data_IF_990066686003
#
_entry.id   IF_990066686003
#
_cell.length_a   1.000
_cell.length_b   1.000
_cell.length_c   1.000
_cell.angle_alpha   90.00
_cell.angle_beta   90.00
_cell.angle_gamma   90.00
#
_symmetry.space_group_name_H-M   'P 1'
#
loop_
_entity.id
_entity.type
_entity.pdbx_description
1 polymer ?
#
# COMPACT_ATOMS: atom_id res chain seq x y z
N UNK A 1 -64.81 24.44 -16.70
CA UNK A 1 -63.45 23.06 -16.00
C UNK A 1 -62.52 23.67 -15.36
N UNK A 2 -63.11 23.79 -14.03
CA UNK A 2 -62.38 24.64 -12.88
C UNK A 2 -61.06 23.76 -12.30
N UNK A 3 -59.92 23.63 -13.04
CA UNK A 3 -58.59 23.22 -12.09
C UNK A 3 -58.77 23.14 -10.42
N UNK A 4 -58.68 22.26 -9.64
CA UNK A 4 -59.41 22.33 -8.26
C UNK A 4 -57.46 22.16 -7.75
N UNK A 5 -56.43 23.23 -7.51
CA UNK A 5 -55.43 23.55 -6.94
C UNK A 5 -54.85 23.03 -5.62
N UNK A 6 -56.38 22.64 -4.95
CA UNK A 6 -55.84 22.48 -3.53
C UNK A 6 -55.82 20.97 -3.34
N UNK A 7 -56.17 20.19 -4.36
CA UNK A 7 -55.94 18.72 -4.14
C UNK A 7 -54.57 18.57 -4.34
N UNK A 8 -53.86 18.98 -5.75
CA UNK A 8 -52.46 18.20 -5.89
C UNK A 8 -51.94 19.55 -4.76
N UNK A 9 -52.02 20.14 -4.32
CA UNK A 9 -51.08 20.45 -3.49
C UNK A 9 -51.51 19.21 -1.73
N UNK A 10 -52.07 18.67 -1.36
CA UNK A 10 -52.59 17.52 -0.25
C UNK A 10 -52.02 16.36 -0.93
N UNK A 11 -52.21 15.97 -1.96
CA UNK A 11 -51.00 14.88 -2.44
C UNK A 11 -49.81 14.76 -2.37
N UNK A 12 -48.74 16.05 -2.98
CA UNK A 12 -47.71 15.98 -2.60
C UNK A 12 -47.43 16.41 -1.53
N UNK A 13 -48.13 16.96 -0.55
CA UNK A 13 -47.80 16.63 0.78
C UNK A 13 -47.86 15.45 1.69
N UNK A 14 -49.11 14.83 1.39
CA UNK A 14 -48.72 12.89 1.92
C UNK A 14 -47.77 12.20 1.33
N UNK A 15 -47.43 12.52 0.07
CA UNK A 15 -46.77 11.72 -0.46
C UNK A 15 -45.12 11.80 -0.16
N UNK A 16 -44.87 13.19 0.63
CA UNK A 16 -43.43 13.99 0.69
C UNK A 16 -43.74 13.20 2.25
N UNK A 17 -44.61 13.00 3.79
CA UNK A 17 -44.87 12.81 4.54
C UNK A 17 -44.51 10.95 4.38
N UNK A 18 -44.79 10.56 3.71
CA UNK A 18 -44.75 9.12 3.73
C UNK A 18 -43.58 8.55 3.06
N UNK A 19 -42.55 9.38 2.51
CA UNK A 19 -41.41 9.51 2.01
C UNK A 19 -40.90 9.38 2.99
N UNK A 20 -41.00 10.33 3.51
CA UNK A 20 -39.71 10.76 5.19
C UNK A 20 -40.01 9.44 6.09
N UNK A 21 -41.42 9.34 6.33
CA UNK A 21 -41.66 8.60 7.53
C UNK A 21 -41.40 6.88 6.63
N UNK A 22 -41.17 6.43 5.71
CA UNK A 22 -40.92 5.01 5.25
C UNK A 22 -39.23 4.85 5.07
N UNK A 23 -38.61 5.92 5.00
CA UNK A 23 -37.13 6.01 5.02
C UNK A 23 -36.17 6.70 6.65
N UNK A 24 -37.50 6.50 7.25
CA UNK A 24 -37.06 6.20 8.76
C UNK A 24 -37.32 4.74 9.31
N UNK A 25 -37.47 4.51 9.23
CA UNK A 25 -38.13 2.63 9.74
C UNK A 25 -37.18 1.57 9.20
N UNK A 26 -36.62 1.70 7.96
CA UNK A 26 -35.92 1.03 7.43
C UNK A 26 -34.16 1.81 7.35
N UNK A 27 -33.60 2.48 8.13
CA UNK A 27 -32.38 3.08 8.45
C UNK A 27 -32.44 2.18 9.26
N UNK A 28 -32.44 0.62 9.18
CA UNK A 28 -31.88 -0.56 10.40
C UNK A 28 -30.48 -0.40 10.42
N UNK A 29 -30.42 0.02 11.97
CA UNK A 29 -28.68 -0.25 12.57
C UNK A 29 -27.46 0.13 11.39
N UNK A 30 -26.92 1.16 11.71
CA UNK A 30 -26.04 2.18 10.75
C UNK A 30 -25.26 1.62 11.89
N UNK A 31 -24.24 0.42 11.49
CA UNK A 31 -22.68 0.19 12.50
C UNK A 31 -21.96 0.77 12.84
N UNK A 32 -22.47 1.17 14.09
CA UNK A 32 -21.50 2.45 14.35
C UNK A 32 -19.84 1.84 14.56
N UNK A 33 -19.32 2.25 13.43
CA UNK A 33 -17.41 1.93 13.78
C UNK A 33 -17.40 2.26 15.25
N UNK A 34 -16.92 0.90 16.18
CA UNK A 34 -16.33 1.00 17.30
C UNK A 34 -14.87 1.55 16.97
N UNK A 35 -14.56 2.67 17.36
CA UNK A 35 -12.68 3.03 17.37
C UNK A 35 -12.24 2.47 18.47
N UNK A 36 -11.40 1.32 17.31
CA UNK A 36 -10.24 0.49 18.34
C UNK A 36 -9.76 0.99 19.20
N UNK A 37 -9.24 0.03 20.60
CA UNK A 37 -8.20 0.28 21.44
C UNK A 37 -6.91 -0.35 20.88
N UNK A 38 -5.75 0.22 20.63
CA UNK A 38 -4.15 -0.29 20.92
C UNK A 38 -3.57 -1.18 22.42
N UNK A 39 -3.68 -2.68 22.21
CA UNK A 39 -3.28 -3.14 23.58
C UNK A 39 -2.78 -4.63 22.70
N UNK A 40 -1.40 -4.11 23.34
CA UNK A 40 -0.76 -5.90 22.76
C UNK A 40 -0.62 -6.59 24.25
N UNK A 41 -0.92 -8.35 23.79
CA UNK A 41 -0.86 -9.17 23.89
C UNK A 41 0.31 -9.30 25.00
N UNK A 42 0.54 -9.73 26.24
CA UNK A 42 1.58 -10.12 26.59
C UNK A 42 2.78 -10.74 26.52
N UNK A 43 2.43 -11.87 25.93
CA UNK A 43 2.97 -13.14 25.03
C UNK A 43 2.85 -13.46 23.57
N UNK A 44 3.53 -12.19 22.98
CA UNK A 44 3.07 -12.42 21.45
C UNK A 44 4.71 -12.97 21.24
N UNK A 45 4.16 -13.96 20.62
CA UNK A 45 5.00 -14.96 19.26
C UNK A 45 4.89 -14.38 18.28
N UNK A 46 6.17 -14.12 17.50
CA UNK A 46 6.59 -13.57 16.35
C UNK A 46 6.50 -15.13 15.36
N UNK A 47 5.78 -14.82 14.14
CA UNK A 47 5.86 -13.56 13.29
C UNK A 47 3.81 -12.96 13.97
N UNK A 48 4.43 -11.50 14.26
CA UNK A 48 3.20 -10.69 14.76
C UNK A 48 2.59 -9.75 13.87
N UNK A 49 3.51 -9.84 12.72
CA UNK A 49 2.69 -8.51 11.77
C UNK A 49 3.02 -9.34 10.03
N UNK A 50 3.85 -10.36 10.30
CA UNK A 50 3.86 -10.86 8.62
C UNK A 50 2.53 -11.66 7.89
N UNK A 51 2.51 -12.40 9.41
CA UNK A 51 0.82 -13.70 9.25
C UNK A 51 0.37 -13.95 10.73
N UNK A 52 -0.98 -14.45 10.37
CA UNK A 52 -1.34 -15.27 12.16
C UNK A 52 -0.41 -16.56 11.65
N UNK A 53 -0.80 -16.96 12.72
CA UNK A 53 -0.89 -18.49 12.71
C UNK A 53 -1.40 -19.53 11.93
N UNK A 54 -2.58 -19.18 11.80
CA UNK A 54 -3.59 -19.67 10.59
C UNK A 54 -2.82 -19.55 9.15
N UNK A 55 -2.60 -18.35 8.96
CA UNK A 55 -1.98 -17.65 7.13
C UNK A 55 -0.68 -19.08 7.31
N UNK A 56 0.20 -18.40 8.02
CA UNK A 56 1.36 -19.65 8.44
C UNK A 56 1.17 -20.92 8.16
N UNK A 57 0.17 -22.01 8.88
CA UNK A 57 -0.12 -23.28 8.73
C UNK A 57 -0.34 -23.58 7.21
N UNK A 58 -1.02 -22.52 6.63
CA UNK A 58 -1.18 -22.73 5.06
C UNK A 58 -0.20 -23.18 4.11
N UNK A 59 0.54 -21.67 4.74
CA UNK A 59 1.95 -21.88 3.94
C UNK A 59 2.72 -23.28 3.71
N UNK A 60 2.79 -23.66 4.97
CA UNK A 60 3.30 -24.94 5.49
C UNK A 60 3.04 -25.96 4.93
N UNK A 61 1.49 -26.04 4.91
CA UNK A 61 1.41 -27.52 4.32
C UNK A 61 1.01 -27.05 2.71
N UNK A 62 0.98 -26.03 2.07
CA UNK A 62 1.18 -25.52 0.86
C UNK A 62 2.72 -25.87 0.19
N UNK A 63 3.78 -25.06 1.03
CA UNK A 63 5.34 -25.73 0.89
C UNK A 63 5.62 -26.98 0.76
N UNK A 64 5.89 -27.70 -0.66
CA UNK A 64 6.21 -29.90 -0.87
C UNK A 64 4.84 -30.09 -1.71
N UNK A 65 3.69 -29.49 -1.46
CA UNK A 65 2.21 -30.19 -1.93
C UNK A 65 2.60 -29.94 -3.54
N UNK A 66 1.47 -31.09 -3.98
CA UNK A 66 1.27 -31.28 -5.40
C UNK A 66 0.57 -29.68 -5.84
N UNK A 67 0.57 -29.42 -6.85
CA UNK A 67 -0.26 -28.48 -7.56
C UNK A 67 0.25 -27.14 -7.88
N UNK A 68 -0.71 -26.36 -7.97
CA UNK A 68 0.50 -24.96 -8.61
C UNK A 68 1.07 -23.95 -7.53
N UNK A 69 -0.10 -24.21 -6.62
CA UNK A 69 0.46 -23.30 -4.87
C UNK A 69 2.13 -23.77 -5.08
N UNK A 70 1.77 -25.20 -4.96
CA UNK A 70 3.49 -25.88 -4.13
C UNK A 70 4.45 -25.37 -5.32
N UNK A 71 4.26 -25.56 -6.51
CA UNK A 71 5.40 -25.25 -7.98
C UNK A 71 5.42 -23.77 -7.47
N UNK A 72 4.72 -23.04 -7.20
CA UNK A 72 4.58 -21.32 -6.76
C UNK A 72 5.63 -21.08 -5.89
N UNK A 73 5.29 -21.76 -4.52
CA UNK A 73 6.57 -21.81 -3.59
C UNK A 73 7.95 -22.28 -3.64
N UNK A 74 7.66 -23.46 -4.25
CA UNK A 74 9.22 -24.04 -4.85
C UNK A 74 9.73 -23.39 -5.96
N UNK A 75 9.28 -22.43 -6.73
CA UNK A 75 9.60 -21.47 -7.94
C UNK A 75 10.80 -20.19 -6.85
N UNK A 76 9.41 -19.41 -5.62
CA UNK A 76 10.19 -18.61 -5.29
C UNK A 76 11.58 -18.84 -4.13
N UNK A 77 11.76 -20.24 -3.22
CA UNK A 77 12.29 -20.46 -3.13
C UNK A 77 13.86 -21.03 -3.82
N UNK A 78 13.58 -21.44 -5.30
CA UNK A 78 14.86 -21.31 -5.93
C UNK A 78 15.55 -20.00 -6.28
N UNK A 79 14.39 -18.94 -6.56
CA UNK A 79 15.04 -18.11 -7.00
C UNK A 79 15.82 -16.85 -4.99
N UNK A 80 15.16 -17.49 -4.13
CA UNK A 80 15.59 -17.24 -3.09
C UNK A 80 17.07 -17.88 -2.98
N UNK A 81 17.75 -19.14 -2.98
CA UNK A 81 18.71 -19.77 -3.00
C UNK A 81 19.84 -19.33 -4.01
N UNK A 82 19.07 -18.78 -5.15
CA UNK A 82 20.27 -18.24 -6.48
C UNK A 82 20.87 -16.79 -6.05
N UNK A 83 19.90 -16.12 -5.47
CA UNK A 83 20.28 -14.90 -4.38
C UNK A 83 21.08 -14.60 -3.75
N UNK A 84 20.96 -16.05 -2.94
CA UNK A 84 21.49 -16.01 -1.26
C UNK A 84 23.18 -16.18 -1.59
N UNK A 85 23.33 -17.02 -2.95
CA UNK A 85 25.02 -17.46 -3.41
C UNK A 85 25.47 -16.58 -3.44
N UNK A 86 24.47 -15.27 -4.43
CA UNK A 86 25.35 -13.85 -4.52
C UNK A 86 25.87 -13.49 -3.02
N UNK A 87 27.70 -12.99 -3.29
CA UNK A 87 28.11 -11.67 -2.40
C UNK A 87 27.35 -10.50 -1.85
N UNK A 88 27.03 -10.43 -0.71
CA UNK A 88 26.06 -8.83 -0.46
C UNK A 88 27.10 -8.18 -0.43
N UNK A 89 26.68 -6.64 -0.88
CA UNK A 89 27.34 -5.89 -0.78
C UNK A 89 26.88 -4.58 -0.35
N UNK A 90 26.88 -4.04 0.71
CA UNK A 90 26.36 -3.09 1.36
C UNK A 90 27.15 -1.49 0.25
N UNK A 91 25.64 -0.93 0.06
CA UNK A 91 26.19 0.58 -0.64
C UNK A 91 26.76 1.17 0.09
N UNK A 92 27.43 2.46 -0.33
CA UNK A 92 28.13 3.35 0.85
C UNK A 92 27.14 4.49 1.08
N UNK A 93 25.95 4.92 0.40
CA UNK A 93 24.98 5.37 1.11
C UNK A 93 24.28 5.28 0.96
N UNK A 94 22.98 5.91 1.20
CA UNK A 94 21.29 6.25 0.75
C UNK A 94 21.27 6.16 -0.58
N UNK A 95 19.99 5.95 -0.99
CA UNK A 95 19.48 6.35 -2.72
C UNK A 95 19.02 7.06 -2.62
N UNK A 96 19.44 7.83 -4.13
CA UNK A 96 18.86 9.24 -4.78
C UNK A 96 17.54 9.09 -4.88
N UNK A 97 16.87 10.08 -5.69
CA UNK A 97 15.26 9.87 -6.34
C UNK A 97 15.50 9.24 -7.52
N UNK A 98 14.93 8.44 -7.89
CA UNK A 98 14.59 7.75 -9.38
C UNK A 98 15.04 9.09 -10.64
N UNK A 99 14.48 10.03 -10.86
CA UNK A 99 14.01 11.30 -11.36
C UNK A 99 15.58 11.86 -11.41
N UNK A 100 16.38 11.61 -11.08
CA UNK A 100 17.90 11.71 -11.05
C UNK A 100 18.46 10.85 -12.21
N UNK A 101 17.65 9.57 -12.51
CA UNK A 101 17.95 8.99 -13.62
C UNK A 101 17.87 8.96 -15.00
N UNK A 102 18.24 10.05 -15.43
CA UNK A 102 17.94 10.76 -16.94
C UNK A 102 19.22 11.53 -17.38
N UNK A 103 18.92 11.23 -18.56
CA UNK A 103 19.90 11.89 -19.28
C UNK A 103 19.70 13.73 -19.43
N UNK A 104 20.42 14.07 -19.02
CA UNK A 104 20.33 15.87 -19.00
C UNK A 104 19.89 16.69 -20.68
N UNK A 105 20.50 15.79 -21.83
CA UNK A 105 20.18 16.23 -22.93
C UNK A 105 18.87 16.18 -23.41
N UNK A 106 18.64 14.39 -23.43
CA UNK A 106 17.89 14.08 -24.32
C UNK A 106 16.51 13.38 -23.25
N UNK A 107 16.38 14.01 -21.67
CA UNK A 107 15.11 13.77 -20.99
C UNK A 107 14.63 12.22 -20.92
N UNK A 108 15.58 11.44 -20.99
CA UNK A 108 15.07 10.22 -20.97
C UNK A 108 15.88 8.74 -19.96
N UNK A 109 15.03 8.22 -19.14
CA UNK A 109 15.85 7.31 -18.76
C UNK A 109 17.22 6.93 -19.30
N UNK A 110 18.42 6.56 -18.36
CA UNK A 110 19.01 5.83 -18.64
C UNK A 110 19.42 4.60 -18.47
N UNK A 111 20.99 3.82 -19.65
CA UNK A 111 20.87 2.50 -19.34
C UNK A 111 22.18 2.07 -18.64
N UNK A 112 21.77 1.11 -17.64
CA UNK A 112 22.97 0.99 -16.19
C UNK A 112 24.04 -0.16 -17.37
N UNK A 113 25.45 0.10 -17.35
CA UNK A 113 25.88 -0.32 -18.05
C UNK A 113 26.66 -1.49 -16.82
N UNK A 114 27.16 -0.53 -15.80
CA UNK A 114 27.61 -1.62 -14.45
C UNK A 114 27.41 -0.74 -13.04
N UNK A 115 28.13 -1.08 -12.23
CA UNK A 115 27.79 -0.31 -10.73
C UNK A 115 27.98 1.09 -10.78
N UNK A 116 28.74 1.52 -11.94
CA UNK A 116 29.23 3.38 -11.57
C UNK A 116 29.26 3.92 -13.29
N UNK A 117 28.71 3.22 -14.26
CA UNK A 117 28.46 3.74 -15.41
C UNK A 117 27.17 4.03 -16.17
N UNK A 118 26.67 4.53 -16.25
CA UNK A 118 25.08 4.87 -16.97
C UNK A 118 25.22 5.42 -18.61
N UNK A 119 24.65 4.79 -19.51
CA UNK A 119 24.70 5.33 -20.58
C UNK A 119 22.77 6.05 -20.96
N UNK A 120 23.32 7.01 -21.95
CA UNK A 120 21.84 7.64 -22.75
C UNK A 120 21.65 6.58 -23.83
N UNK A 121 20.37 6.17 -23.81
CA UNK A 121 20.34 5.17 -25.31
C UNK A 121 20.21 5.70 -26.27
N UNK A 122 19.52 7.35 -26.42
CA UNK A 122 19.22 8.31 -27.71
C UNK A 122 21.31 8.84 -27.69
N UNK A 123 21.81 9.35 -26.83
CA UNK A 123 22.95 10.38 -27.40
C UNK A 123 24.32 9.45 -27.19
N UNK A 124 24.08 8.35 -26.58
CA UNK A 124 25.29 7.28 -25.87
C UNK A 124 26.54 8.17 -25.01
N UNK A 125 25.85 8.93 -24.26
CA UNK A 125 26.70 10.38 -23.51
C UNK A 125 26.41 9.17 -22.13
N UNK A 126 27.87 9.13 -21.25
CA UNK A 126 27.89 8.18 -20.53
C UNK A 126 28.09 8.99 -19.35
N UNK A 127 27.19 8.53 -17.99
CA UNK A 127 27.29 9.39 -16.37
C UNK A 127 27.50 8.54 -15.91
N UNK A 128 28.30 9.44 -14.72
CA UNK A 128 29.20 8.36 -13.53
C UNK A 128 29.18 9.33 -12.57
N UNK A 129 28.98 8.43 -11.21
CA UNK A 129 29.20 9.29 -10.05
C UNK A 129 27.88 9.51 -9.34
N UNK A 130 27.83 10.43 -8.22
CA UNK A 130 26.68 10.86 -7.62
C UNK A 130 25.89 11.95 -8.69
N UNK A 131 24.38 11.90 -8.79
CA UNK A 131 23.53 11.17 -8.52
C UNK A 131 23.23 9.80 -8.89
N UNK A 132 23.75 9.66 -9.93
CA UNK A 132 23.48 8.10 -10.92
C UNK A 132 23.63 7.06 -10.30
N UNK A 133 24.99 6.99 -9.95
CA UNK A 133 25.49 5.66 -9.02
C UNK A 133 23.93 5.15 -7.89
N UNK A 134 23.70 6.49 -7.31
CA UNK A 134 23.23 6.68 -5.86
C UNK A 134 21.79 6.18 -6.24
N UNK A 135 21.46 6.54 -7.43
CA UNK A 135 19.78 5.64 -7.50
C UNK A 135 19.66 4.00 -8.03
N UNK A 136 21.05 3.99 -8.32
CA UNK A 136 21.28 2.11 -8.82
C UNK A 136 21.10 1.52 -7.20
N UNK A 137 21.52 2.49 -6.29
CA UNK A 137 21.80 1.90 -4.91
C UNK A 137 20.44 1.49 -4.18
N UNK A 138 19.25 2.11 -5.00
CA UNK A 138 17.77 1.85 -4.68
C UNK A 138 17.93 0.51 -5.24
N UNK A 139 18.69 0.02 -6.30
CA UNK A 139 18.26 -1.32 -7.34
C UNK A 139 19.01 -2.62 -5.96
N UNK A 140 20.18 -2.37 -5.75
CA UNK A 140 20.64 -3.01 -4.87
C UNK A 140 19.70 -3.68 -3.53
N UNK A 141 19.47 -2.17 -2.66
CA UNK A 141 18.84 -2.45 -1.32
C UNK A 141 17.20 -2.98 -1.84
N UNK A 142 16.90 -2.60 -3.04
CA UNK A 142 15.40 -3.08 -3.08
C UNK A 142 15.80 -4.88 -3.24
N UNK A 143 17.05 -5.47 -3.78
CA UNK A 143 16.75 -6.61 -4.07
C UNK A 143 17.90 -7.35 -2.81
N UNK A 144 17.96 -7.18 -1.90
CA UNK A 144 18.62 -7.12 -0.36
C UNK A 144 17.45 -7.38 0.30
N UNK A 145 16.68 -6.57 0.71
CA UNK A 145 15.02 -6.64 1.14
C UNK A 145 14.34 -7.75 1.14
N UNK A 146 14.55 -7.64 -0.74
CA UNK A 146 13.37 -8.96 -0.99
C UNK A 146 13.77 -10.03 -0.49
N UNK A 147 15.05 -10.12 -1.20
CA UNK A 147 16.14 -11.56 -0.84
C UNK A 147 15.82 -11.70 0.81
N UNK A 148 15.96 -11.11 1.80
CA UNK A 148 15.75 -11.43 3.05
C UNK A 148 14.98 -11.86 3.16
N UNK A 149 13.11 -11.09 2.76
CA UNK A 149 12.22 -11.18 3.10
C UNK A 149 11.69 -12.43 2.67
N UNK A 150 11.71 -13.12 1.56
CA UNK A 150 11.32 -14.50 1.04
C UNK A 150 12.38 -15.47 1.63
N UNK A 151 13.88 -15.28 2.10
CA UNK A 151 14.06 -16.14 3.14
C UNK A 151 13.73 -16.33 4.51
N UNK A 152 13.46 -14.97 5.14
CA UNK A 152 12.69 -14.91 6.05
C UNK A 152 11.34 -16.16 6.03
N UNK A 153 10.99 -15.63 5.14
CA UNK A 153 9.60 -16.89 4.74
C UNK A 153 9.71 -18.15 4.32
N UNK A 154 11.54 -18.64 4.00
CA UNK A 154 11.69 -19.90 3.29
C UNK A 154 11.96 -20.84 5.21
N UNK A 155 12.87 -19.79 5.83
CA UNK A 155 12.92 -20.39 7.11
C UNK A 155 11.80 -20.87 7.95
N UNK A 156 10.22 -20.06 8.16
CA UNK A 156 9.12 -19.71 8.56
C UNK A 156 8.20 -21.64 8.03
N UNK A 157 8.83 -21.75 6.69
CA UNK A 157 8.34 -22.70 6.04
C UNK A 157 9.19 -23.69 6.35
N UNK A 158 10.54 -24.19 6.22
CA UNK A 158 11.45 -25.67 6.20
C UNK A 158 12.05 -24.96 7.43
N UNK A 159 11.84 -24.73 8.54
CA UNK A 159 12.93 -24.19 9.61
C UNK A 159 14.63 -24.31 9.53
N UNK A 160 14.75 -24.32 8.41
CA UNK A 160 16.58 -24.18 7.86
C UNK A 160 17.07 -22.83 8.17
N UNK A 161 17.37 -22.63 9.10
CA UNK A 161 18.48 -21.54 9.60
C UNK A 161 19.44 -20.81 8.63
N UNK A 162 19.53 -21.90 7.59
CA UNK A 162 20.56 -20.60 6.81
C UNK A 162 19.73 -19.47 6.36
N UNK A 163 18.12 -19.62 5.98
CA UNK A 163 17.45 -18.38 5.35
C UNK A 163 17.35 -17.34 6.52
N UNK A 164 17.35 -17.85 8.09
CA UNK A 164 17.23 -16.51 8.80
C UNK A 164 18.04 -16.21 8.71
N UNK A 165 19.67 -16.44 9.05
CA UNK A 165 20.63 -16.40 9.21
C UNK A 165 21.06 -15.10 7.57
N UNK A 166 20.82 -15.56 7.08
CA UNK A 166 21.18 -14.79 5.75
C UNK A 166 19.92 -13.22 5.82
N UNK A 167 18.62 -13.44 6.50
CA UNK A 167 17.74 -11.81 6.58
C UNK A 167 18.60 -11.42 8.40
N UNK A 168 19.29 -11.78 8.63
CA UNK A 168 19.54 -11.04 10.09
C UNK A 168 20.84 -10.27 9.48
N UNK A 169 21.55 -11.53 8.26
CA UNK A 169 23.21 -10.48 7.79
C UNK A 169 22.09 -9.18 6.82
N UNK A 170 21.51 -9.21 6.32
CA UNK A 170 20.69 -8.18 5.31
C UNK A 170 20.62 -6.82 6.75
N UNK A 171 19.39 -7.60 7.90
CA UNK A 171 19.15 -6.22 8.72
C UNK A 171 20.35 -5.59 9.73
N UNK A 172 21.08 -6.82 10.17
CA UNK A 172 22.19 -5.92 11.04
C UNK A 172 23.11 -5.14 9.77
N UNK A 173 23.85 -5.53 9.11
CA UNK A 173 24.79 -5.07 8.29
C UNK A 173 23.80 -3.19 7.62
N UNK A 174 22.54 -3.27 7.72
CA UNK A 174 21.64 -2.25 7.50
C UNK A 174 21.39 -1.32 8.81
N UNK A 175 21.10 -1.93 9.63
CA UNK A 175 21.44 -1.50 11.24
C UNK A 175 22.73 -0.72 11.51
N UNK A 176 23.85 -1.09 10.64
CA UNK A 176 25.15 -0.79 11.56
C UNK A 176 25.17 0.27 11.03
N UNK A 177 24.32 0.70 9.21
CA UNK A 177 24.79 1.66 8.65
C UNK A 177 23.98 2.82 8.79
N UNK A 178 22.70 2.71 8.97
CA UNK A 178 21.61 3.48 8.70
C UNK A 178 22.28 5.03 9.31
N UNK A 179 22.29 5.06 10.98
CA UNK A 179 22.40 6.39 11.63
C UNK A 179 24.06 6.84 10.75
N UNK A 180 25.29 6.42 10.46
CA UNK A 180 26.46 6.71 9.26
C UNK A 180 26.30 7.01 7.93
N UNK A 181 25.09 6.31 7.37
CA UNK A 181 24.63 7.19 5.93
C UNK A 181 24.13 8.92 6.07
N UNK A 182 24.95 9.70 5.14
CA UNK A 182 24.25 10.78 4.89
C UNK A 182 22.68 11.25 4.69
N UNK A 183 22.74 12.07 5.75
CA UNK A 183 20.83 12.64 5.63
C UNK A 183 20.86 13.46 4.77
N UNK A 184 19.73 12.87 3.94
CA UNK A 184 19.38 13.82 2.49
C UNK A 184 18.19 13.65 1.82
N UNK A 185 17.90 14.61 0.87
CA UNK A 185 16.48 14.47 0.64
C UNK A 185 16.48 14.31 -0.89
N UNK A 186 15.11 14.14 -1.37
CA UNK A 186 15.04 13.62 -2.82
C UNK A 186 15.43 15.41 -3.89
N UNK A 187 16.10 16.23 -3.12
CA UNK A 187 17.04 17.08 -4.07
C UNK A 187 18.26 17.35 -4.04
N UNK A 188 18.73 15.99 -3.19
CA UNK A 188 20.30 15.21 -3.18
C UNK A 188 20.37 16.73 -1.88
N UNK A 189 19.69 17.58 -1.34
CA UNK A 189 20.82 18.44 -0.21
C UNK A 189 21.38 17.22 0.55
N UNK A 190 22.39 17.60 1.23
CA UNK A 190 22.14 16.72 2.75
C UNK A 190 23.13 17.58 3.79
N UNK A 191 22.44 16.87 4.81
CA UNK A 191 22.93 17.66 6.49
C UNK A 191 21.76 18.77 6.75
N UNK A 192 22.18 19.62 7.08
CA UNK A 192 21.41 20.57 7.38
C UNK A 192 20.82 21.32 6.24
N UNK A 193 21.43 21.52 5.10
CA UNK A 193 20.61 21.84 3.62
C UNK A 193 19.44 20.68 3.36
N UNK A 194 19.49 19.50 3.80
CA UNK A 194 18.58 18.77 3.26
C UNK A 194 16.81 19.10 4.35
N UNK A 195 15.75 18.98 3.43
CA UNK A 195 14.26 19.17 3.68
C UNK A 195 14.15 18.15 4.91
N UNK A 196 13.48 18.65 5.77
CA UNK A 196 12.59 17.51 6.62
C UNK A 196 12.03 16.63 6.23
N UNK A 197 11.24 16.37 4.80
CA UNK A 197 11.24 15.09 4.54
C UNK A 197 12.55 14.39 4.14
N UNK A 198 13.58 14.14 4.16
CA UNK A 198 15.11 13.69 3.75
C UNK A 198 14.57 12.61 4.52
N UNK A 199 15.73 11.50 4.22
CA UNK A 199 15.93 10.63 5.22
C UNK A 199 17.87 9.74 5.04
N UNK A 200 17.81 8.82 5.19
CA UNK A 200 19.00 8.08 5.34
C UNK A 200 19.06 7.15 4.23
N UNK A 201 18.33 5.92 4.49
CA UNK A 201 18.37 4.65 3.67
C UNK A 201 18.01 5.17 2.12
N UNK A 202 16.85 5.62 2.38
CA UNK A 202 16.30 6.62 0.97
C UNK A 202 16.70 7.98 1.12
N UNK A 203 16.23 9.06 0.29
CA UNK A 203 16.12 10.55 -0.24
C UNK A 203 14.72 10.96 0.50
N UNK A 204 13.93 10.36 0.59
CA UNK A 204 12.34 10.81 2.07
C UNK A 204 11.97 9.56 2.81
N UNK A 205 11.39 10.40 3.53
CA UNK A 205 10.41 9.84 4.37
C UNK A 205 9.51 9.08 3.91
N UNK A 206 9.32 9.10 2.92
CA UNK A 206 7.64 8.20 2.28
C UNK A 206 8.42 6.85 1.51
N UNK A 207 9.62 6.60 1.27
CA UNK A 207 10.71 5.64 0.86
C UNK A 207 10.71 5.42 1.90
N UNK A 208 11.39 5.63 3.07
CA UNK A 208 11.63 5.05 4.44
C UNK A 208 10.65 4.29 4.90
N UNK A 209 9.42 4.94 4.57
CA UNK A 209 8.09 4.46 5.72
C UNK A 209 7.56 2.94 4.42
N UNK A 210 7.58 3.10 3.74
CA UNK A 210 7.47 1.97 3.13
C UNK A 210 8.15 0.90 2.82
N UNK A 211 9.85 1.22 2.80
CA UNK A 211 10.67 0.60 2.49
C UNK A 211 10.23 -0.30 4.53
N UNK A 212 9.76 0.25 5.37
CA UNK A 212 9.31 -0.01 6.68
C UNK A 212 8.32 -1.45 6.47
N UNK A 213 7.50 -1.14 5.94
CA UNK A 213 6.15 -1.83 6.08
C UNK A 213 6.23 -3.06 5.02
N UNK A 214 6.81 -2.73 3.77
CA UNK A 214 6.82 -3.79 2.80
C UNK A 214 8.02 -4.70 3.28
N UNK A 215 9.17 -4.06 3.54
CA UNK A 215 10.42 -5.12 3.67
C UNK A 215 10.94 -5.30 5.46
N UNK A 216 11.06 -4.22 6.15
CA UNK A 216 12.41 -4.34 7.05
C UNK A 216 11.56 -4.78 8.19
N UNK A 217 10.74 -4.53 8.78
CA UNK A 217 9.34 -5.17 9.72
C UNK A 217 9.06 -6.51 9.27
N UNK A 218 8.53 -6.77 8.12
CA UNK A 218 8.22 -7.75 7.95
C UNK A 218 9.83 -8.98 7.78
N UNK A 219 10.52 -8.86 7.98
CA UNK A 219 11.81 -9.40 7.50
C UNK A 219 12.10 -9.52 9.07
N UNK A 220 12.22 -8.58 10.12
CA UNK A 220 12.69 -8.96 11.28
C UNK A 220 11.57 -9.65 12.29
N UNK A 221 9.75 -9.68 12.22
CA UNK A 221 9.15 -10.35 12.24
C UNK A 221 9.42 -11.72 11.82
N UNK A 222 9.56 -12.15 10.61
CA UNK A 222 9.61 -13.50 10.09
C UNK A 222 11.25 -14.17 11.16
N UNK A 223 11.82 -13.98 11.24
CA UNK A 223 13.06 -14.34 12.35
C UNK A 223 13.33 -14.14 13.81
N UNK A 224 12.87 -13.19 14.04
CA UNK A 224 12.44 -12.99 15.78
C UNK A 224 12.97 -14.06 16.53
N UNK A 225 11.64 -14.99 16.68
CA UNK A 225 11.90 -16.01 17.65
C UNK A 225 12.96 -17.16 16.70
N UNK A 226 13.55 -17.22 16.13
CA UNK A 226 14.63 -17.84 15.05
C UNK A 226 15.50 -18.71 16.12
N UNK A 227 15.83 -17.54 17.04
CA UNK A 227 17.29 -17.70 17.40
C UNK A 227 18.72 -17.52 16.79
N UNK A 228 18.50 -16.62 15.94
CA UNK A 228 19.58 -16.79 15.48
C UNK A 228 20.03 -15.30 15.93
N UNK A 229 19.28 -14.12 16.07
CA UNK A 229 19.69 -13.38 16.53
C UNK A 229 20.15 -13.38 18.27
N UNK A 230 21.35 -12.78 18.73
CA UNK A 230 21.20 -12.65 20.13
C UNK A 230 20.11 -11.44 20.61
N UNK A 231 20.20 -11.63 22.12
CA UNK A 231 19.41 -10.27 22.36
C UNK A 231 20.09 -8.82 22.49
N UNK A 232 21.68 -9.00 22.33
CA UNK A 232 22.60 -7.70 21.75
C UNK A 232 21.94 -7.15 20.50
N UNK A 233 22.41 -8.00 19.54
CA UNK A 233 21.77 -7.69 18.19
C UNK A 233 20.10 -7.57 17.95
N UNK A 234 19.46 -8.05 18.54
CA UNK A 234 17.86 -7.56 19.12
C UNK A 234 17.73 -6.26 19.19
N UNK A 235 18.63 -5.95 20.13
CA UNK A 235 18.85 -4.46 20.43
C UNK A 235 19.72 -3.04 19.70
N UNK A 236 20.36 -4.12 19.28
CA UNK A 236 21.05 -2.92 17.70
C UNK A 236 20.63 -2.68 17.05
N UNK A 237 19.44 -3.77 16.13
CA UNK A 237 18.63 -3.69 15.10
C UNK A 237 17.02 -2.71 15.95
N UNK A 238 16.87 -2.41 17.27
CA UNK A 238 16.03 -1.71 17.76
C UNK A 238 16.79 -0.23 17.60
N UNK A 239 17.54 0.28 18.05
CA UNK A 239 18.34 1.20 18.51
C UNK A 239 18.81 1.80 17.20
N UNK A 240 19.21 1.23 16.27
CA UNK A 240 20.39 1.60 15.30
C UNK A 240 19.50 1.61 13.90
N UNK A 241 18.28 0.55 13.87
CA UNK A 241 17.83 0.62 12.49
C UNK A 241 15.90 1.27 12.92
N UNK A 242 15.17 0.49 13.54
CA UNK A 242 13.94 0.86 13.66
C UNK A 242 13.71 2.12 14.63
N UNK A 243 14.21 2.10 15.62
CA UNK A 243 13.61 3.46 16.18
C UNK A 243 14.19 4.81 15.71
N UNK A 244 15.12 4.83 15.40
CA UNK A 244 15.91 6.28 14.47
C UNK A 244 15.21 6.18 12.98
N UNK A 245 15.11 5.32 12.14
CA UNK A 245 13.79 5.09 11.00
C UNK A 245 12.65 5.54 11.50
N UNK A 246 11.80 4.99 12.55
CA UNK A 246 10.16 5.76 13.13
C UNK A 246 10.64 6.77 13.48
N UNK A 247 11.27 7.51 14.07
CA UNK A 247 11.50 8.75 14.66
C UNK A 247 12.16 9.76 13.12
N UNK A 248 12.21 9.46 12.28
CA UNK A 248 12.77 10.21 11.09
C UNK A 248 11.66 10.36 10.31
N UNK A 249 10.65 9.36 10.24
CA UNK A 249 9.48 9.12 9.81
C UNK A 249 8.53 10.48 10.32
N UNK A 250 8.46 10.29 11.72
CA UNK A 250 7.18 10.88 12.75
C UNK A 250 7.51 12.49 12.50
N UNK A 251 9.30 12.84 12.22
CA UNK A 251 9.18 14.24 12.54
C UNK A 251 8.64 15.24 11.23
N UNK A 252 8.37 14.20 9.78
CA UNK A 252 7.68 14.66 8.64
C UNK A 252 5.97 14.46 8.49
N UNK A 253 5.82 15.55 9.43
CA UNK A 253 3.90 15.73 9.42
C UNK A 253 3.52 15.71 8.43
N UNK A 254 2.60 15.16 7.19
CA UNK A 254 2.06 15.50 5.93
C UNK A 254 0.23 16.04 6.38
N UNK A 255 -0.39 15.83 7.25
CA UNK A 255 -1.88 15.40 7.76
C UNK A 255 -2.67 14.95 6.67
N UNK A 256 -3.28 15.50 5.84
CA UNK A 256 -4.40 14.61 4.42
C UNK A 256 -3.30 14.47 3.20
N UNK A 257 -2.68 13.19 3.10
CA UNK A 257 -1.67 13.28 2.41
C UNK A 257 -1.40 11.44 2.35
N UNK A 258 -1.42 11.51 1.30
CA UNK A 258 -0.45 10.01 0.80
C UNK A 258 0.52 9.04 1.44
N UNK A 259 1.26 10.64 1.87
CA UNK A 259 2.45 10.44 2.84
C UNK A 259 2.16 9.99 4.22
N UNK A 260 1.37 10.69 4.30
CA UNK A 260 1.32 10.35 5.90
C UNK A 260 0.14 9.11 6.37
N UNK A 261 -0.63 8.36 5.35
CA UNK A 261 -0.87 7.05 4.83
C UNK A 261 0.32 5.82 5.20
N UNK A 262 1.46 6.26 3.96
CA UNK A 262 2.36 5.39 4.34
C UNK A 262 3.49 5.21 5.90
N UNK A 263 3.57 6.71 6.30
CA UNK A 263 3.79 6.69 7.45
C UNK A 263 2.63 6.39 8.81
N UNK A 264 2.22 6.20 8.94
CA UNK A 264 1.03 5.74 9.82
C UNK A 264 1.14 3.89 9.62
N UNK A 265 1.42 3.56 8.39
CA UNK A 265 1.56 1.62 8.24
C UNK A 265 3.33 1.75 8.58
N UNK A 266 4.28 2.47 8.99
CA UNK A 266 5.33 2.39 9.42
C UNK A 266 5.30 2.25 10.40
N UNK A 267 5.00 3.23 11.49
CA UNK A 267 4.26 3.63 12.88
C UNK A 267 3.89 2.26 13.12
N UNK A 268 3.17 1.89 12.82
CA UNK A 268 2.20 0.61 12.94
C UNK A 268 3.10 -0.77 12.91
N UNK A 269 3.72 -1.02 11.77
CA UNK A 269 4.52 -2.00 11.23
C UNK A 269 5.75 -2.24 11.81
N UNK A 270 6.41 -1.14 12.51
CA UNK A 270 8.32 -0.75 13.11
C UNK A 270 7.80 -0.94 14.83
N UNK A 271 6.39 -0.23 15.34
CA UNK A 271 5.97 -0.49 16.52
C UNK A 271 5.70 -1.81 17.01
N UNK A 272 4.83 -2.59 15.70
CA UNK A 272 4.01 -3.73 16.31
C UNK A 272 5.42 -5.06 16.16
N UNK A 273 6.42 -5.03 15.57
CA UNK A 273 7.47 -5.79 15.63
C UNK A 273 8.44 -5.34 16.75
N UNK A 274 8.89 -4.34 17.43
CA UNK A 274 9.69 -4.20 18.35
C UNK A 274 8.71 -3.91 19.46
N UNK A 275 7.62 -4.34 19.53
CA UNK A 275 6.74 -4.41 20.88
C UNK A 275 6.56 -3.17 21.55
N UNK A 276 6.53 -2.00 20.62
CA UNK A 276 6.39 -0.38 21.28
C UNK A 276 4.82 -0.18 20.71
N UNK A 277 4.10 -0.05 22.08
CA UNK A 277 2.54 0.10 21.51
C UNK A 277 2.39 1.83 21.09
N UNK A 278 3.16 2.55 21.40
CA UNK A 278 3.03 4.00 21.23
C UNK A 278 3.43 4.52 19.89
N UNK A 279 3.78 3.67 19.14
CA UNK A 279 3.86 3.79 17.72
C UNK A 279 2.90 3.16 17.08
N UNK A 280 2.29 2.27 17.55
CA UNK A 280 0.97 1.91 17.29
C UNK A 280 -0.27 2.65 17.28
N UNK A 281 -0.74 3.01 18.68
CA UNK A 281 -1.47 4.01 18.73
C UNK A 281 -1.14 5.39 17.77
N UNK A 282 -0.22 5.70 18.03
CA UNK A 282 0.02 6.81 16.89
C UNK A 282 -0.57 6.83 15.82
N UNK A 283 -0.05 5.68 15.44
CA UNK A 283 -0.46 5.41 13.77
C UNK A 283 -1.90 5.19 13.33
N UNK A 284 -2.79 4.81 14.51
CA UNK A 284 -4.27 5.19 14.45
C UNK A 284 -4.95 6.28 15.00
N UNK A 285 -4.74 6.56 15.85
CA UNK A 285 -5.26 7.92 16.88
C UNK A 285 -4.76 9.02 16.66
N UNK A 286 -3.74 9.55 15.97
CA UNK A 286 -2.86 10.49 15.89
C UNK A 286 -3.67 11.80 15.57
N UNK A 287 -4.17 12.94 16.60
CA UNK A 287 -4.92 13.96 16.07
C UNK A 287 -4.00 14.52 14.69
N UNK A 288 -5.76 14.67 13.63
CA UNK A 288 -4.89 15.25 12.37
C UNK A 288 -3.36 14.39 11.35
N UNK A 289 -3.65 13.15 11.88
CA UNK A 289 -2.26 12.44 10.98
C UNK A 289 -2.84 10.98 11.01
N UNK A 290 -3.33 10.31 12.23
CA UNK A 290 -3.30 8.72 12.09
C UNK A 290 -4.59 8.32 11.17
N UNK A 291 -4.57 7.39 11.25
CA UNK A 291 -5.63 6.23 10.22
C UNK A 291 -6.97 6.63 9.89
N UNK A 292 -7.52 7.00 11.70
CA UNK A 292 -9.09 7.50 11.61
C UNK A 292 -9.26 8.72 10.83
N UNK A 293 -8.38 9.86 11.35
CA UNK A 293 -7.91 11.06 10.72
C UNK A 293 -8.10 11.20 8.97
N UNK A 294 -7.01 9.82 8.60
CA UNK A 294 -7.00 10.04 6.81
C UNK A 294 -8.39 9.58 6.43
N UNK A 295 -8.90 8.47 6.78
CA UNK A 295 -10.10 7.55 6.50
C UNK A 295 -10.97 9.06 6.40
N UNK A 296 -11.32 9.93 7.61
CA UNK A 296 -12.57 10.60 7.48
C UNK A 296 -12.08 11.78 6.85
N UNK A 297 -10.78 12.18 6.23
CA UNK A 297 -11.01 13.40 5.52
C UNK A 297 -10.49 13.19 4.30
N UNK A 298 -9.62 12.38 3.75
CA UNK A 298 -9.39 12.09 2.61
C UNK A 298 -9.73 11.20 1.23
N UNK A 299 -10.74 10.71 1.93
CA UNK A 299 -11.54 9.62 1.14
C UNK A 299 -12.80 10.19 1.58
N UNK A 300 -13.52 10.27 -0.43
CA UNK A 300 -15.18 10.91 -0.87
C UNK A 300 -15.94 10.03 0.23
N UNK A 301 -16.87 10.52 -0.20
CA UNK A 301 -18.25 9.44 0.45
C UNK A 301 -18.43 8.52 -0.77
N UNK A 302 -18.40 8.70 -1.68
CA UNK A 302 -18.17 7.47 -2.94
C UNK A 302 -17.23 6.35 -2.64
N UNK A 303 -15.57 6.89 -2.03
CA UNK A 303 -14.58 5.47 -1.75
C UNK A 303 -13.46 6.15 -2.83
N UNK A 304 -13.54 7.45 -3.09
CA UNK A 304 -12.44 7.67 -4.01
C UNK A 304 -11.37 8.33 -2.96
N UNK A 305 -9.96 8.14 -3.15
CA UNK A 305 -8.92 9.00 -2.81
C UNK A 305 -8.91 10.06 -3.40
N UNK A 306 -8.82 11.40 -2.33
CA UNK A 306 -8.74 13.12 -2.65
C UNK A 306 -8.17 13.06 -3.72
N UNK A 307 -7.14 13.12 -4.01
CA UNK A 307 -6.25 12.87 -4.99
C UNK A 307 -6.64 13.40 -6.64
N UNK A 308 -7.85 12.27 -6.91
CA UNK A 308 -8.66 12.07 -7.39
C UNK A 308 -8.07 11.38 -9.04
N UNK A 309 -6.70 10.45 -8.48
CA UNK A 309 -5.87 9.85 -9.65
C UNK A 309 -6.05 8.90 -8.91
N UNK A 310 -5.81 7.17 -10.43
CA UNK A 310 -5.89 6.36 -9.96
C UNK A 310 -4.51 5.83 -9.27
N UNK A 311 -3.34 5.98 -10.22
CA UNK A 311 -1.98 5.96 -9.19
C UNK A 311 -1.91 6.45 -7.91
N UNK A 312 -2.39 7.64 -7.39
CA UNK A 312 -2.79 8.30 -5.60
C UNK A 312 -3.31 7.64 -5.44
N UNK A 313 -4.35 7.16 -5.63
CA UNK A 313 -5.64 6.12 -4.96
C UNK A 313 -4.90 4.81 -4.56
N UNK A 314 -4.64 3.80 -5.57
CA UNK A 314 -3.95 2.33 -5.09
C UNK A 314 -2.84 2.61 -4.71
N UNK A 315 -1.75 3.79 -5.16
CA UNK A 315 -0.97 4.57 -4.05
C UNK A 315 -0.87 4.16 -2.55
N UNK A 316 -2.26 5.04 -2.20
CA UNK A 316 -2.57 4.68 -0.89
C UNK A 316 -3.33 3.53 -0.11
N UNK A 317 -4.17 2.87 -1.28
CA UNK A 317 -5.10 2.01 -0.78
C UNK A 317 -3.97 0.76 -0.33
N UNK A 318 -2.59 0.68 -0.91
CA UNK A 318 -1.74 -0.17 -0.37
C UNK A 318 -1.47 -0.17 0.74
N UNK A 319 -0.86 1.53 1.04
CA UNK A 319 -0.58 1.72 2.60
C UNK A 319 -1.68 1.22 3.57
N UNK A 320 -2.98 1.96 2.91
CA UNK A 320 -4.31 1.20 4.41
C UNK A 320 -4.10 0.12 4.70
N UNK A 321 -4.36 -1.17 3.32
CA UNK A 321 -4.53 -2.15 3.24
C UNK A 321 -3.45 -2.95 4.10
N UNK A 322 -1.81 -2.34 4.10
CA UNK A 322 -0.73 -2.61 4.69
C UNK A 322 -1.04 -2.79 5.83
N UNK A 323 -1.46 -1.12 6.58
CA UNK A 323 -1.63 -0.60 7.90
C UNK A 323 -2.62 -1.60 8.37
N UNK A 324 -4.26 -1.73 7.89
CA UNK A 324 -5.08 -2.81 8.52
C UNK A 324 -4.45 -4.17 8.35
N UNK A 325 -4.18 -4.95 7.09
CA UNK A 325 -3.24 -6.27 7.50
C UNK A 325 -2.59 -6.33 9.30
N UNK A 326 -1.71 -5.45 9.17
CA UNK A 326 -0.72 -5.25 10.46
C UNK A 326 -1.99 -4.87 11.60
N UNK A 327 -2.93 -4.34 12.02
CA UNK A 327 -3.82 -4.28 12.57
C UNK A 327 -4.09 -5.09 13.21
N UNK A 328 -4.73 -5.95 12.12
CA UNK A 328 -5.77 -6.91 12.31
C UNK A 328 -5.12 -8.09 12.71
N UNK A 329 -3.85 -8.47 12.33
CA UNK A 329 -3.13 -9.32 13.16
C UNK A 329 -2.41 -9.10 14.63
N UNK A 330 -3.02 -8.01 14.80
CA UNK A 330 -2.64 -7.18 16.12
C UNK A 330 -4.00 -7.58 17.12
N UNK A 331 -5.22 -7.86 16.56
CA UNK A 331 -6.53 -8.03 17.00
C UNK A 331 -7.32 -6.48 16.90
N UNK A 332 -6.35 -5.41 16.13
CA UNK A 332 -7.12 -4.25 16.07
C UNK A 332 -8.08 -4.34 14.46
N UNK A 333 -9.00 -3.66 14.74
CA UNK A 333 -9.86 -3.83 13.59
C UNK A 333 -9.94 -2.42 12.81
N UNK A 334 -9.26 -2.39 11.80
CA UNK A 334 -9.16 -1.61 10.95
C UNK A 334 -9.97 -1.35 9.52
N UNK A 335 -10.18 -2.61 9.36
CA UNK A 335 -11.17 -2.90 7.79
C UNK A 335 -12.42 -2.37 8.04
N UNK A 336 -13.04 -2.58 8.83
CA UNK A 336 -14.60 -2.39 9.36
C UNK A 336 -14.99 -0.76 9.44
N UNK A 337 -13.67 0.25 8.75
CA UNK A 337 -13.84 1.58 8.85
C UNK A 337 -14.80 1.61 7.84
N UNK A 338 -16.24 2.48 7.86
CA UNK A 338 -17.35 2.70 6.51
C UNK A 338 -16.06 3.04 5.29
N UNK A 339 -15.30 3.75 5.94
CA UNK A 339 -14.65 4.42 3.91
C UNK A 339 -13.83 3.14 3.19
N UNK A 340 -13.41 2.13 3.95
CA UNK A 340 -12.50 1.13 3.46
C UNK A 340 -12.65 -0.11 2.46
N UNK A 341 -14.34 -0.29 2.72
CA UNK A 341 -14.63 -1.05 1.76
C UNK A 341 -15.39 -0.44 0.60
N UNK A 342 -15.29 0.81 0.50
CA UNK A 342 -15.82 1.63 -0.50
C UNK A 342 -14.55 1.85 -1.72
N UNK A 343 -13.24 2.14 -0.83
CA UNK A 343 -12.23 2.37 -1.34
C UNK A 343 -11.79 0.86 -2.11
N UNK A 344 -12.05 -0.40 -1.42
CA UNK A 344 -11.69 -1.27 -2.33
C UNK A 344 -12.79 -1.90 -3.63
N UNK A 345 -14.13 -1.36 -3.55
CA UNK A 345 -15.18 -1.29 -4.77
C UNK A 345 -14.98 0.06 -5.43
N UNK A 346 -14.77 0.69 -5.48
CA UNK A 346 -15.06 2.06 -6.21
C UNK A 346 -14.68 2.12 -7.78
N UNK A 347 -12.97 1.15 -7.69
CA UNK A 347 -12.52 0.93 -9.16
C UNK A 347 -13.44 0.09 -10.10
N UNK A 348 -14.33 -0.56 -9.18
CA UNK A 348 -15.18 -2.08 -10.37
C UNK A 348 -16.24 -0.38 -11.26
N UNK A 349 -17.20 0.35 -10.49
CA UNK A 349 -17.79 1.43 -10.80
C UNK A 349 -17.55 2.47 -12.61
N UNK A 350 -16.06 2.40 -11.50
CA UNK A 350 -15.38 3.12 -12.83
C UNK A 350 -14.84 2.24 -14.24
N UNK A 351 -15.07 1.34 -14.18
CA UNK A 351 -14.42 0.40 -15.16
C UNK A 351 -15.28 0.95 -16.48
N UNK A 352 -14.48 1.71 -17.29
CA UNK A 352 -14.82 1.93 -19.25
C UNK A 352 -15.05 0.86 -20.07
N UNK A 353 -15.73 0.66 -21.21
CA UNK A 353 -15.99 -0.59 -22.30
C UNK A 353 -14.78 -1.16 -22.54
N UNK A 354 -13.79 -0.60 -22.42
CA UNK A 354 -12.37 -1.62 -22.39
C UNK A 354 -11.40 -2.23 -21.20
N UNK A 355 -12.40 -2.43 -19.98
CA UNK A 355 -11.73 -3.06 -19.28
C UNK A 355 -10.89 -1.80 -18.28
N UNK A 356 -10.42 -0.56 -18.33
CA UNK A 356 -10.17 0.18 -18.27
C UNK A 356 -10.70 1.18 -17.07
N UNK A 357 -9.80 1.65 -16.28
CA UNK A 357 -10.27 3.03 -15.59
C UNK A 357 -9.61 4.34 -15.99
N UNK A 358 -10.35 5.23 -16.67
CA UNK A 358 -10.09 6.36 -16.92
C UNK A 358 -8.92 7.40 -16.33
N UNK A 359 -8.16 7.81 -17.36
CA UNK A 359 -7.10 8.62 -16.96
C UNK A 359 -7.05 9.86 -16.25
N UNK A 360 -7.52 10.19 -14.97
CA UNK A 360 -7.97 11.07 -14.61
C UNK A 360 -6.50 11.78 -13.56
N UNK A 361 -6.51 13.30 -13.62
CA UNK A 361 -4.96 13.92 -13.21
C UNK A 361 -3.85 13.32 -13.43
N UNK A 362 -3.12 12.58 -12.44
CA UNK A 362 -1.32 12.53 -12.98
C UNK A 362 -1.76 10.93 -12.83
N UNK A 363 -2.50 10.86 -13.56
CA UNK A 363 -2.57 9.00 -14.16
C UNK A 363 -2.90 8.58 -15.44
N UNK A 364 -2.49 7.80 -15.97
CA UNK A 364 -2.53 6.97 -17.16
C UNK A 364 -3.68 6.02 -17.04
N UNK A 365 -4.42 5.79 -18.25
CA UNK A 365 -5.85 4.81 -18.35
C UNK A 365 -4.90 3.21 -17.47
N UNK A 366 -5.63 2.49 -16.92
CA UNK A 366 -4.85 1.14 -16.21
C UNK A 366 -6.43 0.44 -16.32
N UNK A 367 -5.74 -0.96 -15.98
CA UNK A 367 -6.59 -1.95 -15.08
C UNK A 367 -7.03 -1.55 -14.01
N UNK A 368 -7.66 -1.88 -13.44
CA UNK A 368 -8.12 -1.85 -11.45
C UNK A 368 -7.03 -2.96 -10.85
N UNK A 369 -6.61 -2.40 -9.91
CA UNK A 369 -5.30 -3.13 -9.79
C UNK A 369 -6.01 -4.08 -8.49
N UNK A 370 -5.82 -5.24 -8.69
CA UNK A 370 -6.42 -6.92 -8.60
C UNK A 370 -5.24 -7.11 -7.05
N UNK A 371 -4.07 -7.23 -7.23
CA UNK A 371 -3.16 -7.69 -6.06
C UNK A 371 -3.55 -7.02 -4.56
N UNK A 372 -3.96 -5.38 -4.49
CA UNK A 372 -4.06 -4.92 -3.48
C UNK A 372 -5.46 -5.49 -2.78
N UNK A 373 -6.22 -5.97 -3.72
CA UNK A 373 -7.32 -6.39 -3.02
C UNK A 373 -7.95 -7.53 -2.40
N UNK A 374 -6.47 -8.41 -2.72
CA UNK A 374 -6.79 -9.84 -2.28
C UNK A 374 -7.34 -10.04 -0.53
N UNK A 375 -6.39 -8.96 0.10
CA UNK A 375 -6.75 -8.83 1.76
C UNK A 375 -7.79 -8.70 1.84
N UNK A 376 -8.54 -7.32 1.10
CA UNK A 376 -10.00 -7.20 1.08
C UNK A 376 -11.14 -7.96 0.88
N UNK A 377 -11.07 -8.73 0.08
CA UNK A 377 -11.77 -9.90 -0.48
C UNK A 377 -11.54 -10.70 0.72
N UNK A 378 -10.39 -11.29 1.07
CA UNK A 378 -10.34 -12.43 2.32
C UNK A 378 -11.43 -11.63 3.62
N UNK A 379 -11.33 -10.54 3.53
CA UNK A 379 -12.16 -9.90 5.26
C UNK A 379 -13.20 -9.76 4.64
N UNK A 380 -14.29 -9.17 3.30
CA UNK A 380 -15.41 -8.84 3.39
C UNK A 380 -16.12 -9.92 2.64
N UNK A 381 -15.23 -10.70 1.82
CA UNK A 381 -16.04 -11.54 0.97
C UNK A 381 -16.77 -11.56 -0.01
N UNK A 382 -17.02 -10.24 -0.45
CA UNK A 382 -17.69 -9.33 -1.37
C UNK A 382 -17.40 -9.66 -3.14
N UNK A 383 -18.87 -9.47 -3.61
CA UNK A 383 -18.58 -10.45 -5.19
C UNK A 383 -17.79 -9.21 -6.12
N UNK A 384 -18.43 -7.88 -6.09
CA UNK A 384 -17.86 -6.75 -6.39
C UNK A 384 -16.34 -6.73 -6.51
N UNK A 385 -15.55 -6.79 -5.23
CA UNK A 385 -14.01 -7.26 -4.92
C UNK A 385 -13.26 -8.41 -5.83
N UNK A 386 -13.90 -9.49 -5.55
CA UNK A 386 -13.73 -10.89 -6.32
C UNK A 386 -14.18 -10.46 -7.85
N UNK A 387 -14.59 -9.48 -8.53
CA UNK A 387 -14.78 -9.35 -9.80
C UNK A 387 -13.69 -9.06 -10.42
N UNK A 388 -13.08 -8.08 -9.49
CA UNK A 388 -11.88 -7.42 -9.52
C UNK A 388 -10.38 -8.06 -9.76
N UNK A 389 -10.16 -9.29 -8.87
CA UNK A 389 -9.24 -9.82 -8.58
C UNK A 389 -9.12 -11.10 -9.93
N UNK A 390 -7.43 -11.55 -10.18
CA UNK A 390 -6.76 -11.66 -11.31
C UNK A 390 -7.17 -13.73 -10.70
N UNK A 391 -6.67 -14.82 -11.58
CA UNK A 391 -6.88 -15.73 -11.05
C UNK A 391 -5.64 -16.53 -11.11
N UNK A 392 -4.26 -15.25 -10.97
CA UNK A 392 -3.10 -15.76 -10.94
C UNK A 392 -2.78 -15.86 -9.40
N UNK A 393 -1.71 -17.43 -8.75
CA UNK A 393 -1.53 -17.45 -7.89
C UNK A 393 -0.16 -16.65 -7.22
N UNK A 394 -0.24 -16.04 -6.31
CA UNK A 394 0.82 -15.34 -5.81
C UNK A 394 0.56 -16.28 -3.95
N UNK A 395 1.61 -14.86 -3.41
CA UNK A 395 1.58 -15.21 -2.32
C UNK A 395 0.59 -14.62 -1.52
N UNK A 396 -0.40 -13.91 -1.61
CA UNK A 396 -1.54 -13.47 -1.32
C UNK A 396 -2.82 -14.21 -1.22
N UNK A 397 -2.42 -14.90 -2.49
CA UNK A 397 -3.77 -15.90 -2.38
C UNK A 397 -3.83 -16.83 -1.61
N UNK A 398 -1.78 -17.44 -1.42
CA UNK A 398 -2.00 -18.65 -0.60
C UNK A 398 -2.08 -18.42 0.81
N UNK A 399 -1.93 -16.92 1.29
CA UNK A 399 -1.96 -16.43 2.46
C UNK A 399 -3.29 -16.59 2.48
N UNK A 400 -4.62 -15.75 2.34
CA UNK A 400 -5.89 -15.76 2.24
C UNK A 400 -6.72 -16.45 2.25
N UNK A 401 -6.08 -17.97 1.52
CA UNK A 401 -6.77 -19.20 1.08
C UNK A 401 -7.83 -19.22 -0.47
N UNK A 402 -7.50 -17.85 -1.05
CA UNK A 402 -8.47 -18.43 -2.18
C UNK A 402 -8.42 -19.39 -2.92
N UNK A 403 -9.79 -19.22 -3.59
CA UNK A 403 -9.42 -20.35 -4.76
C UNK A 403 -10.04 -19.73 -5.72
N UNK A 404 -8.13 -19.41 -6.56
CA UNK A 404 -8.17 -18.80 -7.96
C UNK A 404 -9.15 -18.66 -8.98
N UNK A 405 -9.16 -20.36 -8.88
CA UNK A 405 -10.54 -20.77 -10.13
C UNK A 405 -12.42 -19.88 -9.67
N UNK A 406 -12.42 -19.50 -8.68
CA UNK A 406 -13.47 -18.76 -8.00
C UNK A 406 -14.09 -17.66 -8.79
N UNK A 407 -14.73 -17.39 -9.81
CA UNK A 407 -14.71 -15.92 -10.64
C UNK A 407 -16.62 -15.69 -10.24
N UNK A 408 -16.69 -14.63 -10.55
CA UNK A 408 -18.33 -13.86 -9.95
C UNK A 408 -18.33 -12.88 -11.71
N UNK A 409 -19.40 -12.77 -11.94
CA UNK A 409 -19.98 -11.92 -13.14
C UNK A 409 -19.56 -10.55 -13.07
N UNK A 410 -18.77 -9.52 -13.58
CA UNK A 410 -18.83 -8.16 -13.19
C UNK A 410 -20.04 -7.89 -12.95
N UNK A 411 -19.57 -6.32 -12.21
CA UNK A 411 -20.75 -5.34 -12.02
C UNK A 411 -21.50 -5.18 -12.84
N UNK A 412 -22.91 -4.96 -12.58
CA UNK A 412 -23.85 -4.53 -13.95
C UNK A 412 -23.70 -2.99 -14.01
N UNK A 413 -22.93 -2.23 -14.70
CA UNK A 413 -22.54 -0.61 -14.65
C UNK A 413 -23.55 -0.12 -15.03
N UNK A 414 -24.28 0.85 -14.37
CA UNK A 414 -25.18 1.64 -15.43
C UNK A 414 -24.62 3.55 -15.21
N UNK A 415 -25.52 4.26 -15.84
CA UNK A 415 -25.29 5.82 -15.65
C UNK A 415 -25.36 5.70 -14.03
N UNK A 416 -23.81 6.45 -13.72
CA UNK A 416 -24.06 6.99 -12.14
C UNK A 416 -23.16 8.37 -11.73
N UNK A 417 -23.93 8.93 -10.89
CA UNK A 417 -23.56 10.29 -10.11
C UNK A 417 -22.28 9.64 -9.24
N UNK A 418 -21.12 10.38 -9.03
CA UNK A 418 -20.40 9.85 -7.80
C UNK A 418 -20.25 11.45 -7.43
N UNK A 419 -21.68 11.82 -6.62
CA UNK A 419 -21.23 13.74 -6.02
C UNK A 419 -20.28 13.72 -5.29
N UNK A 420 -19.86 13.13 -4.10
CA UNK A 420 -19.07 13.57 -3.62
C UNK A 420 -17.56 13.45 -4.09
N UNK A 421 -17.00 12.53 -4.94
CA UNK A 421 -15.73 13.05 -5.58
C UNK A 421 -16.25 13.56 -7.02
N UNK A 422 -16.68 13.88 -7.25
CA UNK A 422 -17.53 15.16 -8.41
C UNK A 422 -17.51 14.33 -9.93
N UNK A 423 -17.64 13.22 -10.18
CA UNK A 423 -17.80 12.87 -11.37
C UNK A 423 -19.05 12.10 -11.54
N UNK A 424 -19.57 12.07 -12.81
CA UNK A 424 -20.33 11.35 -13.78
C UNK A 424 -20.14 10.66 -15.21
N UNK A 425 -20.49 9.37 -14.61
CA UNK A 425 -20.40 8.70 -15.77
C UNK A 425 -21.43 7.86 -16.51
N UNK A 426 -21.85 8.48 -17.67
CA UNK A 426 -23.03 8.07 -18.80
C UNK A 426 -22.46 6.81 -19.22
N UNK A 427 -23.35 6.16 -19.38
CA UNK A 427 -23.54 4.37 -20.06
C UNK A 427 -24.63 4.01 -21.05
N UNK A 428 -24.55 3.42 -22.36
CA UNK A 428 -25.57 3.10 -22.88
C UNK A 428 -25.46 1.82 -23.10
N UNK A 429 -26.80 1.66 -22.98
CA UNK A 429 -27.27 -0.18 -23.15
C UNK A 429 -27.06 -0.53 -24.03
N UNK A 430 -26.58 -0.07 -25.30
CA UNK A 430 -26.53 -0.71 -26.73
C UNK A 430 -25.58 -1.16 -27.11
N UNK A 431 -25.67 -2.03 -28.00
CA UNK A 431 -24.42 -3.18 -28.59
C UNK A 431 -23.45 -2.77 -28.91
N UNK A 432 -22.77 -0.72 -28.92
CA UNK A 432 -22.17 -0.15 -28.99
C UNK A 432 -20.84 -0.07 -27.53
N UNK A 433 -22.03 -0.45 -26.21
CA UNK A 433 -21.57 -0.19 -25.09
C UNK A 433 -20.72 1.25 -25.00
N UNK A 434 -21.37 2.32 -24.98
CA UNK A 434 -20.29 3.55 -25.26
C UNK A 434 -20.56 4.05 -23.56
N UNK A 435 -19.53 4.32 -23.30
CA UNK A 435 -19.10 5.46 -22.36
C UNK A 435 -18.87 6.95 -21.80
N UNK A 436 -19.16 7.41 -21.44
CA UNK A 436 -18.03 9.15 -21.12
C UNK A 436 -18.38 9.27 -19.95
N UNK A 437 -17.11 10.24 -19.62
CA UNK A 437 -16.99 10.43 -17.76
C UNK A 437 -17.23 11.84 -18.12
N UNK A 438 -17.62 12.50 -17.19
CA UNK A 438 -17.38 13.95 -17.07
C UNK A 438 -16.99 14.48 -15.53
N UNK A 439 -15.91 15.18 -15.69
CA UNK A 439 -15.06 15.89 -14.55
C UNK A 439 -15.92 16.92 -13.99
N UNK A 440 -16.08 17.11 -12.82
CA UNK A 440 -16.85 17.94 -12.46
C UNK A 440 -15.91 18.30 -11.09
N UNK A 441 -15.41 17.51 -9.92
CA UNK A 441 -14.28 17.42 -9.06
C UNK A 441 -13.50 18.63 -8.93
N UNK A 442 -13.23 18.49 -7.75
CA UNK A 442 -12.60 19.89 -6.77
C UNK A 442 -10.93 19.39 -7.53
N UNK A 443 -10.10 20.12 -7.79
CA UNK A 443 -8.29 20.22 -8.14
C UNK A 443 -7.61 18.59 -7.65
N UNK A 444 -8.31 18.61 -6.36
CA UNK A 444 -7.56 17.35 -5.69
C UNK A 444 -6.24 17.59 -5.36
N UNK A 445 -5.31 18.64 -5.33
CA UNK A 445 -4.25 19.51 -4.76
C UNK A 445 -3.15 18.96 -5.43
N UNK A 446 -1.77 18.79 -5.48
CA UNK A 446 -0.99 19.34 -6.09
C UNK A 446 -0.46 17.89 -7.53
N UNK A 447 -1.41 17.03 -7.81
CA UNK A 447 -1.67 16.02 -8.70
C UNK A 447 -2.69 16.15 -9.50
N UNK A 448 -3.56 17.12 -9.27
CA UNK A 448 -4.59 17.73 -9.95
C UNK A 448 -4.65 18.30 -11.54
N UNK A 449 -5.38 18.27 -12.49
CA UNK A 449 -5.21 18.64 -13.90
C UNK A 449 -6.02 20.29 -13.62
N UNK A 450 -6.03 21.10 -14.42
CA UNK A 450 -6.80 22.45 -14.49
C UNK A 450 -7.49 21.85 -15.65
N UNK A 451 -8.35 20.62 -15.56
CA UNK A 451 -9.51 20.06 -16.31
C UNK A 451 -10.60 20.08 -16.10
N UNK A 452 -11.02 20.97 -14.85
CA UNK A 452 -12.79 20.91 -14.36
C UNK A 452 -13.69 21.00 -15.79
N UNK A 453 -14.55 20.21 -16.10
CA UNK A 453 -15.50 20.01 -17.16
C UNK A 453 -15.32 19.12 -18.48
N UNK A 454 -13.74 18.44 -17.79
CA UNK A 454 -13.51 17.88 -18.83
C UNK A 454 -14.33 16.31 -19.12
N UNK A 455 -13.59 15.32 -20.01
CA UNK A 455 -14.52 14.25 -20.41
C UNK A 455 -13.80 13.38 -20.99
#
# INVERSE_FOLDING_TARGET
>A
MTFDIRRICLMVFLATIFCTQVHSEEAGMENQYDVPRVVFQKDRKHPVLACTPEELNRFQKTYGSAGEEGDYLAKQKKRVDTWMEKSVVFPSRGKAHNQWYQCDDCQIGLKTLDETHHKCPKCEKVYTGAPYDDVIYGRITGQHFRTALYAGWMYQFTGEKQYAEYTAKILLGYAARYLTYPYHDNQNRVGDKASRSGGRLTEQTLSEASTMVNSIAPCYDLIHDSGVLSPEEHEVIRNQLFVPMLKNIDKNKRGKSNWQSWHNAAMLSGGAVIGDADWVNKAVHQEKHGFLFQMDVSVSGDGFWYENSWGYHFYTLAAQVGLSEGARRLGIDLWHHPAMKKMCTIPAYYTMPDGKLPGFNDSHARRPSAKVLEAAYAVYQDPVILSLLEPEISFETISSGRDVHRSTESVQLKSQLFAATGHAILRTDGAGKFAAILDFASHGGGHGHYDALGF
#
